data_IF_829625179159
#
_entry.id   IF_829625179159
#
_cell.length_a   1.000
_cell.length_b   1.000
_cell.length_c   1.000
_cell.angle_alpha   90.00
_cell.angle_beta   90.00
_cell.angle_gamma   90.00
#
_symmetry.space_group_name_H-M   'P 1'
#
loop_
_entity.id
_entity.type
_entity.pdbx_description
1 polymer ?
#
# COMPACT_ATOMS: atom_id res chain seq x y z
N UNK A 1 -6.81 24.48 14.53
CA UNK A 1 -6.74 22.74 14.88
C UNK A 1 -5.99 22.65 15.96
N UNK A 2 -4.53 22.65 15.93
CA UNK A 2 -3.61 22.17 16.46
C UNK A 2 -4.10 21.81 18.41
N UNK A 3 -4.63 23.19 18.47
CA UNK A 3 -4.82 23.38 19.83
C UNK A 3 -6.18 22.72 20.13
N UNK A 4 -7.50 21.94 19.40
CA UNK A 4 -8.25 21.34 19.99
C UNK A 4 -8.33 20.07 19.09
N UNK A 5 -7.47 19.48 18.40
CA UNK A 5 -7.41 18.11 17.82
C UNK A 5 -6.10 17.33 18.21
N UNK A 6 -6.03 16.69 19.07
CA UNK A 6 -5.12 15.34 19.54
C UNK A 6 -4.18 15.09 18.06
N UNK A 7 -5.11 14.32 17.66
CA UNK A 7 -5.05 13.58 16.21
C UNK A 7 -4.16 14.55 14.97
N UNK A 8 -4.53 15.36 14.79
CA UNK A 8 -3.99 16.99 14.37
C UNK A 8 -2.56 16.88 14.63
N UNK A 9 -2.20 16.90 15.91
CA UNK A 9 -0.95 17.04 16.23
C UNK A 9 0.15 15.71 16.09
N UNK A 10 -0.67 14.39 16.25
CA UNK A 10 -0.30 13.62 16.00
C UNK A 10 0.48 13.33 14.40
N UNK A 11 -0.38 13.45 13.54
CA UNK A 11 -0.10 13.73 12.27
C UNK A 11 0.73 14.86 11.68
N UNK A 12 0.57 15.76 12.55
CA UNK A 12 1.76 16.99 12.14
C UNK A 12 3.55 16.30 12.72
N UNK A 13 3.36 15.87 14.09
CA UNK A 13 4.46 15.03 14.00
C UNK A 13 5.18 14.41 13.31
N UNK A 14 4.29 13.38 12.82
CA UNK A 14 4.93 12.49 11.55
C UNK A 14 5.44 12.80 10.42
N UNK A 15 5.00 14.46 10.21
CA UNK A 15 5.51 14.70 9.02
C UNK A 15 6.39 15.17 9.18
N UNK A 16 6.74 15.02 10.51
CA UNK A 16 7.94 16.24 10.99
C UNK A 16 8.31 17.58 11.01
N UNK A 17 6.64 18.22 10.68
CA UNK A 17 6.41 19.68 11.49
C UNK A 17 6.80 19.86 12.73
N UNK A 18 7.80 20.94 12.88
CA UNK A 18 8.27 21.23 14.29
C UNK A 18 6.88 21.86 14.92
N UNK A 19 6.56 21.79 16.40
CA UNK A 19 5.30 22.66 16.99
C UNK A 19 6.16 23.89 16.82
N UNK A 20 4.96 25.07 16.71
CA UNK A 20 5.09 26.50 17.32
C UNK A 20 4.65 27.22 15.56
N UNK A 21 3.69 26.91 15.07
CA UNK A 21 3.57 26.65 13.22
C UNK A 21 3.46 28.60 13.61
N UNK A 22 2.28 29.03 14.56
CA UNK A 22 2.14 29.93 15.14
C UNK A 22 0.89 30.14 14.37
N UNK A 23 0.43 31.48 13.60
CA UNK A 23 -0.53 31.71 13.01
C UNK A 23 -0.69 31.01 11.42
N UNK A 24 0.09 30.71 10.99
CA UNK A 24 0.21 30.08 9.61
C UNK A 24 -0.72 29.14 9.06
N UNK A 25 -0.90 29.38 7.71
CA UNK A 25 -2.65 28.38 7.46
C UNK A 25 -1.57 26.98 7.21
N UNK A 26 -2.33 26.28 7.22
CA UNK A 26 -2.01 24.38 6.85
C UNK A 26 -1.32 24.57 5.51
N UNK A 27 -2.51 25.60 4.55
CA UNK A 27 -1.72 25.52 3.09
C UNK A 27 0.02 25.97 3.13
N UNK A 28 0.20 27.00 3.99
CA UNK A 28 1.71 27.75 4.27
C UNK A 28 2.61 26.90 4.94
N UNK A 29 2.05 25.81 5.63
CA UNK A 29 3.07 25.06 6.77
C UNK A 29 3.21 23.75 5.91
N UNK A 30 2.51 23.21 4.66
CA UNK A 30 2.56 22.62 3.88
C UNK A 30 3.36 22.47 3.27
N UNK A 31 3.59 23.94 2.43
CA UNK A 31 4.47 24.79 1.27
C UNK A 31 5.92 24.93 2.11
N UNK A 32 5.81 25.51 3.20
CA UNK A 32 7.01 25.62 3.81
C UNK A 32 8.05 23.86 3.88
N UNK A 33 7.24 22.70 4.04
CA UNK A 33 8.09 21.41 4.56
C UNK A 33 7.62 20.70 3.05
N UNK A 34 7.68 21.25 1.89
CA UNK A 34 7.53 20.09 0.93
C UNK A 34 6.08 19.20 0.84
N UNK A 35 5.20 19.42 1.41
CA UNK A 35 3.70 18.38 1.86
C UNK A 35 3.01 18.83 0.91
N UNK A 36 2.32 17.30 -0.12
CA UNK A 36 1.07 18.00 -0.74
C UNK A 36 -0.48 17.96 0.04
N UNK A 37 -0.85 19.57 -0.08
CA UNK A 37 -1.86 19.94 0.78
C UNK A 37 -3.07 18.92 0.69
N UNK A 38 -3.73 18.41 -0.12
CA UNK A 38 -4.84 17.81 -0.41
C UNK A 38 -4.37 16.39 0.15
N UNK A 39 -3.05 15.75 0.01
CA UNK A 39 -2.83 14.10 0.53
C UNK A 39 -2.90 14.79 2.63
N UNK A 40 -2.07 15.88 2.81
CA UNK A 40 -2.43 16.03 4.44
C UNK A 40 -3.71 16.57 4.61
N UNK A 41 -4.22 17.19 3.95
CA UNK A 41 -5.90 16.81 4.92
C UNK A 41 -6.86 15.68 4.43
N UNK A 42 -6.05 15.02 3.71
CA UNK A 42 -7.05 13.46 3.39
C UNK A 42 -6.94 12.62 4.67
N UNK A 43 -4.95 12.61 5.29
CA UNK A 43 -5.03 11.97 6.24
C UNK A 43 -5.59 12.64 7.08
N UNK A 44 -5.60 14.21 7.42
CA UNK A 44 -6.49 14.79 8.72
C UNK A 44 -8.31 14.51 9.30
N UNK A 45 -9.01 14.19 7.68
CA UNK A 45 -9.83 14.11 7.76
C UNK A 45 -10.25 12.51 7.48
N UNK A 46 -9.42 11.59 7.64
CA UNK A 46 -9.70 10.23 7.25
C UNK A 46 -10.11 9.56 5.96
N UNK A 47 -9.67 10.74 5.21
CA UNK A 47 -10.20 10.07 3.57
C UNK A 47 -11.29 10.92 3.38
N UNK A 48 -12.11 11.33 4.01
CA UNK A 48 -13.25 12.27 3.90
C UNK A 48 -13.89 13.19 3.00
N UNK A 49 -12.20 13.79 3.01
CA UNK A 49 -12.47 14.79 1.78
C UNK A 49 -11.44 14.56 0.65
N UNK A 50 -11.60 15.10 -0.50
CA UNK A 50 -10.88 13.86 -1.32
C UNK A 50 -10.93 12.93 -2.39
N UNK A 51 -11.02 12.52 -3.38
CA UNK A 51 -10.91 11.56 -4.38
C UNK A 51 -9.11 10.88 -4.57
N UNK A 52 -9.31 9.30 -4.42
CA UNK A 52 -7.91 8.55 -4.84
C UNK A 52 -7.39 9.16 -5.21
N UNK A 53 -7.51 9.91 -6.64
CA UNK A 53 -6.66 10.38 -7.85
C UNK A 53 -6.08 11.95 -7.16
N UNK A 54 -6.54 12.52 -5.88
CA UNK A 54 -5.84 13.81 -5.29
C UNK A 54 -5.12 13.12 -4.33
N UNK A 55 -4.60 12.05 -4.27
CA UNK A 55 -3.60 11.78 -3.31
C UNK A 55 -2.04 11.43 -3.95
N UNK A 56 -1.60 12.38 -3.71
CA UNK A 56 0.32 12.31 -3.75
C UNK A 56 1.07 10.91 -2.54
N UNK A 57 1.15 9.94 -3.87
CA UNK A 57 1.75 8.95 -3.12
C UNK A 57 2.90 9.02 -2.17
N UNK A 58 4.19 9.33 -3.04
CA UNK A 58 5.25 9.91 -2.24
C UNK A 58 4.82 10.96 -0.94
N UNK A 59 4.16 11.27 -0.65
CA UNK A 59 3.87 11.98 0.54
C UNK A 59 3.43 11.15 1.77
N UNK A 60 2.28 10.51 1.05
CA UNK A 60 1.79 9.68 1.64
C UNK A 60 2.55 8.34 2.42
N UNK A 61 3.41 7.91 1.45
CA UNK A 61 4.34 7.14 2.00
C UNK A 61 5.31 7.36 3.02
N UNK A 62 5.86 8.94 2.77
CA UNK A 62 6.45 9.11 3.48
C UNK A 62 6.05 9.52 5.02
N UNK A 63 4.89 9.87 5.45
CA UNK A 63 3.84 9.78 6.33
C UNK A 63 3.91 8.42 7.17
N UNK A 64 3.51 7.48 6.35
CA UNK A 64 3.60 6.20 6.81
C UNK A 64 5.04 5.51 7.08
N UNK A 65 5.88 5.65 6.79
CA UNK A 65 7.52 5.16 6.97
C UNK A 65 7.77 5.98 7.95
N UNK A 66 7.02 7.49 8.14
CA UNK A 66 7.62 8.03 9.72
C UNK A 66 6.91 7.70 10.68
N UNK A 67 5.43 7.20 10.82
CA UNK A 67 4.85 6.74 11.47
C UNK A 67 5.28 5.03 11.82
N UNK A 68 5.74 4.36 11.39
CA UNK A 68 6.24 3.54 11.22
C UNK A 68 7.92 3.48 12.57
N UNK A 69 8.32 4.13 11.96
CA UNK A 69 9.67 4.50 12.73
C UNK A 69 9.12 4.90 13.87
N UNK A 70 8.04 5.90 14.03
CA UNK A 70 8.04 6.43 15.47
C UNK A 70 7.42 5.03 16.26
N UNK A 71 6.87 4.02 15.94
CA UNK A 71 6.14 2.74 16.66
C UNK A 71 7.14 2.26 17.28
N UNK A 72 7.94 1.29 16.26
CA UNK A 72 9.39 1.12 16.14
C UNK A 72 10.19 1.75 17.34
N UNK A 73 10.69 2.97 17.00
CA UNK A 73 11.63 3.44 17.30
C UNK A 73 11.60 4.07 18.61
N UNK A 74 10.16 4.75 18.97
CA UNK A 74 9.79 5.62 19.93
C UNK A 74 9.12 4.73 20.91
N UNK A 75 7.60 5.07 20.57
CA UNK A 75 6.45 4.65 20.97
C UNK A 75 6.45 3.24 22.05
N UNK A 76 6.68 2.32 21.40
CA UNK A 76 6.81 0.84 21.67
C UNK A 76 7.87 0.73 22.74
N UNK A 77 8.90 0.97 22.13
CA UNK A 77 10.41 1.49 23.30
C UNK A 77 9.91 1.70 24.49
N UNK A 78 9.59 2.78 24.58
CA UNK A 78 8.82 3.84 25.52
C UNK A 78 8.35 3.02 26.75
N UNK A 79 6.98 2.35 25.89
CA UNK A 79 6.23 1.87 26.92
C UNK A 79 6.46 0.50 27.71
N UNK A 80 7.52 -0.41 26.87
CA UNK A 80 8.22 -1.68 27.40
C UNK A 80 8.69 -0.75 28.63
N UNK A 81 9.74 0.40 28.12
CA UNK A 81 10.43 1.08 29.70
C UNK A 81 9.19 0.88 30.64
N UNK A 82 8.22 1.96 30.43
CA UNK A 82 6.96 2.40 31.47
C UNK A 82 6.91 0.82 32.03
N UNK A 83 6.70 -0.08 31.75
CA UNK A 83 5.92 -1.59 31.60
C UNK A 83 6.77 -2.61 32.49
N UNK A 84 8.13 -2.62 32.58
CA UNK A 84 9.68 -2.82 33.20
C UNK A 84 9.40 -2.22 34.68
N UNK A 85 9.50 -0.83 34.68
CA UNK A 85 9.66 -0.23 35.87
C UNK A 85 8.04 -0.51 36.56
N UNK A 86 7.21 -0.21 35.88
CA UNK A 86 5.98 -0.55 36.96
C UNK A 86 5.73 -2.22 37.49
N UNK A 87 6.31 -2.95 37.00
CA UNK A 87 6.43 -4.48 37.55
C UNK A 87 8.04 -4.59 38.02
N UNK A 88 8.47 -3.69 38.05
CA UNK A 88 9.97 -4.63 38.92
C UNK A 88 9.68 -3.63 40.23
N UNK A 89 9.19 -2.79 41.07
CA UNK A 89 8.79 -2.75 42.29
C UNK A 89 7.69 -4.35 42.55
N UNK A 90 7.47 -5.09 41.93
CA UNK A 90 6.82 -6.06 42.49
C UNK A 90 7.12 -7.24 42.57
N UNK A 91 8.72 -7.31 42.24
CA UNK A 91 9.40 -8.29 42.30
C UNK A 91 8.97 -9.19 43.40
N UNK A 92 8.72 -10.20 43.09
CA UNK A 92 8.33 -11.40 43.95
C UNK A 92 8.68 -12.77 43.56
N UNK A 93 8.65 -14.28 44.18
CA UNK A 93 8.31 -15.35 43.63
C UNK A 93 7.60 -15.36 42.10
N UNK A 94 6.75 -14.64 41.93
CA UNK A 94 5.66 -14.74 41.27
C UNK A 94 6.04 -14.18 39.68
N UNK A 95 6.18 -15.21 39.21
CA UNK A 95 6.85 -15.12 37.75
C UNK A 95 5.57 -14.71 35.90
N UNK A 96 4.72 -14.40 37.32
CA UNK A 96 3.39 -13.77 35.90
C UNK A 96 4.30 -12.35 35.70
N UNK A 97 4.32 -11.29 36.25
CA UNK A 97 5.13 -10.08 35.79
C UNK A 97 6.42 -10.37 34.65
N UNK A 98 7.02 -11.40 34.41
CA UNK A 98 7.97 -11.84 33.35
C UNK A 98 6.99 -11.81 32.32
N UNK A 99 6.16 -13.00 32.53
CA UNK A 99 4.75 -13.37 31.31
C UNK A 99 3.87 -12.31 30.62
N UNK A 100 4.17 -11.12 31.26
CA UNK A 100 3.19 -10.06 30.82
C UNK A 100 4.22 -9.23 29.92
N UNK A 101 5.85 -9.29 30.69
CA UNK A 101 6.40 -8.42 29.62
C UNK A 101 7.04 -9.08 28.25
N UNK A 102 7.28 -10.72 28.51
CA UNK A 102 7.63 -11.70 27.09
C UNK A 102 6.54 -11.58 26.52
N UNK A 103 5.17 -11.79 26.68
CA UNK A 103 4.07 -11.28 26.21
C UNK A 103 3.92 -10.28 25.38
N UNK A 104 4.53 -8.70 25.63
CA UNK A 104 4.58 -7.78 25.18
C UNK A 104 5.96 -7.77 24.46
N UNK A 105 6.92 -8.16 24.03
CA UNK A 105 8.07 -8.48 23.39
C UNK A 105 7.76 -8.76 22.49
N UNK A 106 7.16 -10.34 22.13
CA UNK A 106 6.40 -10.77 21.19
C UNK A 106 5.42 -10.16 20.33
N UNK A 107 4.55 -9.59 21.04
CA UNK A 107 3.82 -8.59 20.52
C UNK A 107 4.26 -7.71 19.50
N UNK A 108 5.48 -7.00 19.70
CA UNK A 108 6.44 -5.97 19.48
C UNK A 108 6.82 -7.04 18.58
N UNK A 109 7.39 -7.95 17.93
CA UNK A 109 8.22 -8.51 16.98
C UNK A 109 7.18 -8.89 16.03
N UNK A 110 5.81 -9.09 16.40
CA UNK A 110 5.09 -9.37 15.14
C UNK A 110 4.95 -7.95 14.47
N UNK A 111 4.34 -6.85 15.72
CA UNK A 111 4.46 -5.60 14.81
C UNK A 111 5.35 -5.39 13.78
N UNK A 112 6.61 -5.80 13.82
CA UNK A 112 8.26 -5.30 13.34
C UNK A 112 8.09 -5.95 11.96
N UNK A 113 7.30 -7.34 12.07
CA UNK A 113 6.66 -8.21 11.16
C UNK A 113 6.28 -7.34 9.92
N UNK A 114 5.06 -7.44 10.60
CA UNK A 114 3.95 -6.71 9.91
C UNK A 114 4.47 -5.47 9.42
N UNK A 115 4.90 -4.54 9.44
CA UNK A 115 5.39 -3.26 9.45
C UNK A 115 6.81 -3.23 7.98
N UNK A 116 7.29 -4.45 8.33
CA UNK A 116 8.45 -4.99 7.61
C UNK A 116 7.60 -5.04 5.94
N UNK A 117 6.70 -6.27 6.01
CA UNK A 117 5.96 -6.32 4.91
C UNK A 117 5.20 -5.04 4.38
N UNK A 118 4.75 -4.00 4.92
CA UNK A 118 4.25 -2.68 4.53
C UNK A 118 5.19 -2.19 3.83
N UNK A 119 6.17 -2.00 4.15
CA UNK A 119 7.40 -1.21 3.52
C UNK A 119 8.02 -2.25 2.42
N UNK A 120 7.86 -3.45 2.00
CA UNK A 120 8.04 -4.01 1.06
C UNK A 120 7.07 -3.93 -0.10
N UNK A 121 6.07 -3.24 0.05
CA UNK A 121 4.79 -3.02 -0.52
C UNK A 121 3.82 -4.91 -0.78
N UNK A 122 3.99 -5.66 0.09
CA UNK A 122 3.11 -7.02 0.26
C UNK A 122 1.70 -6.24 0.92
N UNK A 123 1.13 -5.33 0.54
CA UNK A 123 0.13 -4.59 1.33
C UNK A 123 -1.44 -5.80 1.16
N UNK A 124 -1.48 -6.10 -0.37
CA UNK A 124 -2.82 -7.02 -0.48
C UNK A 124 -2.99 -8.44 -0.05
N UNK A 125 -1.79 -9.21 0.50
CA UNK A 125 -2.19 -9.97 1.04
C UNK A 125 -2.20 -10.19 2.76
N UNK A 126 -2.61 -9.11 3.59
CA UNK A 126 -1.83 -8.49 5.24
C UNK A 126 -3.49 -8.09 5.59
N UNK A 127 -4.26 -7.89 4.76
CA UNK A 127 -5.70 -7.18 5.72
C UNK A 127 -5.98 -7.69 6.33
N UNK A 128 -5.95 -8.96 6.64
CA UNK A 128 -6.39 -9.37 8.45
C UNK A 128 -5.59 -9.68 9.17
N UNK A 129 -4.72 -8.60 9.16
CA UNK A 129 -3.61 -8.88 10.11
C UNK A 129 -3.51 -8.09 10.88
N UNK A 130 -3.85 -6.49 10.36
CA UNK A 130 -4.38 -4.89 11.13
C UNK A 130 -5.07 -5.42 12.27
N UNK A 131 -6.19 -6.35 12.39
CA UNK A 131 -7.22 -6.51 13.43
C UNK A 131 -6.48 -7.76 14.35
N UNK A 132 -5.93 -8.09 13.93
CA UNK A 132 -5.27 -9.03 15.14
C UNK A 132 -4.11 -8.14 15.90
N UNK A 133 -3.29 -7.60 15.36
CA UNK A 133 -2.36 -6.48 16.21
C UNK A 133 -2.61 -5.93 17.24
N UNK A 134 -4.18 -5.34 16.68
CA UNK A 134 -4.85 -4.60 17.63
C UNK A 134 -5.56 -5.07 18.65
N UNK A 135 -5.98 -6.02 18.50
CA UNK A 135 -6.57 -6.78 19.28
C UNK A 135 -5.80 -7.62 20.68
N UNK A 136 -4.18 -7.89 19.84
CA UNK A 136 -3.47 -8.22 21.34
C UNK A 136 -3.38 -7.01 22.43
N UNK A 137 -2.99 -5.82 22.04
CA UNK A 137 -2.87 -5.07 22.98
C UNK A 137 -4.14 -5.11 23.86
N UNK A 138 -5.33 -5.37 23.48
CA UNK A 138 -6.55 -5.11 24.27
C UNK A 138 -6.47 -6.49 25.25
N UNK A 139 -5.53 -7.68 24.75
CA UNK A 139 -5.35 -9.00 25.23
C UNK A 139 -4.63 -8.70 26.31
N UNK A 140 -3.50 -7.84 26.17
CA UNK A 140 -2.08 -7.13 27.42
C UNK A 140 -2.89 -6.96 28.26
N UNK A 141 -3.92 -5.80 27.73
CA UNK A 141 -4.74 -4.83 29.38
C UNK A 141 -5.44 -5.76 30.27
N UNK A 142 -5.87 -6.65 29.20
CA UNK A 142 -6.82 -7.74 30.04
C UNK A 142 -6.22 -9.04 30.98
N UNK A 143 -5.07 -9.46 30.49
CA UNK A 143 -3.71 -9.93 31.07
C UNK A 143 -3.60 -9.05 32.71
N UNK A 144 -2.74 -7.79 32.00
CA UNK A 144 -2.80 -7.06 33.04
C UNK A 144 -3.55 -6.61 34.18
N UNK A 145 -4.66 -5.89 34.00
CA UNK A 145 -5.98 -6.59 34.83
C UNK A 145 -6.26 -7.55 35.72
N UNK A 146 -6.08 -8.92 34.85
CA UNK A 146 -6.43 -9.96 35.64
C UNK A 146 -5.69 -11.09 36.43
N UNK A 147 -4.23 -10.34 36.53
CA UNK A 147 -3.00 -11.32 37.00
C UNK A 147 -2.19 -10.76 37.46
N UNK A 148 -2.11 -9.49 37.00
CA UNK A 148 -1.14 -7.88 37.93
C UNK A 148 -1.37 -8.60 39.64
N UNK A 149 -0.33 -8.23 40.56
CA UNK A 149 -0.42 -8.82 41.63
C UNK A 149 -0.80 -7.07 42.32
N UNK A 150 -2.23 -7.48 43.03
CA UNK A 150 -2.92 -6.64 43.65
C UNK A 150 -1.99 -5.86 44.86
N UNK A 151 -1.37 -6.57 45.37
CA UNK A 151 -0.40 -6.61 46.63
C UNK A 151 1.35 -5.88 46.82
N UNK A 152 1.23 -4.47 45.68
CA UNK A 152 2.46 -3.62 46.28
C UNK A 152 2.67 -2.81 47.02
N UNK A 153 4.00 -3.34 48.10
CA UNK A 153 4.39 -2.60 48.77
C UNK A 153 4.96 -1.24 48.68
N UNK A 154 5.05 -1.37 47.19
CA UNK A 154 5.90 0.25 46.82
C UNK A 154 4.58 0.92 46.60
N UNK A 155 4.77 2.54 47.26
CA UNK A 155 4.40 3.73 46.83
C UNK A 155 4.29 3.88 45.23
N UNK A 156 2.88 3.93 44.64
CA UNK A 156 2.46 5.01 43.09
C UNK A 156 2.77 3.32 42.87
N UNK A 157 2.82 2.22 43.14
CA UNK A 157 2.86 0.98 41.92
C UNK A 157 1.52 1.21 40.74
N UNK A 158 0.58 1.40 41.69
CA UNK A 158 -0.88 1.45 41.39
C UNK A 158 -1.24 2.65 39.90
N UNK A 159 -0.54 4.05 40.30
CA UNK A 159 -0.23 4.73 39.19
C UNK A 159 0.48 4.94 37.99
N UNK A 160 1.71 3.70 38.63
CA UNK A 160 2.98 3.27 37.47
C UNK A 160 2.20 2.14 35.85
N UNK A 161 1.17 1.45 37.35
CA UNK A 161 0.31 0.81 36.28
C UNK A 161 -0.69 1.09 35.45
N UNK A 162 -1.20 2.10 36.05
CA UNK A 162 -2.40 2.99 35.51
C UNK A 162 -1.78 3.55 33.98
N UNK A 163 -0.87 4.14 34.51
CA UNK A 163 0.22 5.02 33.11
C UNK A 163 0.67 4.05 31.86
N UNK A 164 0.86 2.52 32.14
CA UNK A 164 1.09 1.96 31.59
C UNK A 164 0.31 1.52 30.55
N UNK A 165 -0.97 0.82 31.43
CA UNK A 165 -2.07 1.43 30.88
C UNK A 165 -3.36 2.10 29.76
N UNK A 166 -2.92 3.32 30.26
CA UNK A 166 -3.22 4.20 29.08
C UNK A 166 -2.95 4.78 28.07
N UNK A 167 -0.99 4.10 28.69
CA UNK A 167 -0.15 3.79 27.21
C UNK A 167 -0.61 3.10 26.20
N UNK A 168 -0.84 1.85 26.91
CA UNK A 168 -1.59 0.83 26.13
C UNK A 168 -2.85 1.29 25.10
N UNK A 169 -3.30 1.76 25.88
CA UNK A 169 -5.20 2.19 24.80
C UNK A 169 -4.39 3.67 24.16
N UNK A 170 -3.64 4.17 24.41
CA UNK A 170 -3.37 5.43 23.70
C UNK A 170 -2.67 4.51 22.09
N UNK A 171 -1.85 3.54 22.37
CA UNK A 171 -0.67 2.79 21.26
C UNK A 171 -2.01 2.69 20.41
N UNK A 172 -3.27 1.43 21.17
CA UNK A 172 -3.96 0.90 20.24
C UNK A 172 -5.18 1.99 19.48
N UNK A 173 -5.09 3.07 19.78
CA UNK A 173 -6.08 4.08 19.21
C UNK A 173 -5.42 4.82 18.34
N UNK A 174 -3.90 4.82 17.95
CA UNK A 174 -2.77 5.58 17.57
C UNK A 174 -2.78 4.55 16.29
N UNK A 175 -2.41 2.89 16.53
CA UNK A 175 -2.41 2.13 15.45
C UNK A 175 -3.82 1.49 14.71
N UNK A 176 -4.73 2.15 15.62
CA UNK A 176 -6.07 1.99 14.42
C UNK A 176 -6.33 2.84 13.37
N UNK A 177 -5.46 4.32 14.02
CA UNK A 177 -5.61 5.29 12.76
C UNK A 177 -5.27 5.08 11.50
N UNK A 178 -3.69 4.44 12.22
CA UNK A 178 -2.91 3.96 11.26
C UNK A 178 -3.29 3.15 10.30
N UNK A 179 -3.78 1.94 10.73
CA UNK A 179 -4.49 0.78 9.88
C UNK A 179 -5.34 1.38 8.88
N UNK A 180 -6.39 2.83 9.37
CA UNK A 180 -7.18 3.07 8.83
C UNK A 180 -6.57 4.20 7.83
N UNK A 181 -5.98 4.99 8.06
CA UNK A 181 -5.05 5.59 6.49
C UNK A 181 -4.38 4.93 5.40
N UNK A 182 -4.33 3.47 5.96
CA UNK A 182 -3.71 2.28 4.88
C UNK A 182 -4.76 1.96 4.02
N UNK A 183 -6.04 1.41 4.84
CA UNK A 183 -7.07 0.80 4.19
C UNK A 183 -8.28 1.89 3.44
N UNK A 184 -8.36 3.30 4.32
CA UNK A 184 -9.49 4.53 3.62
C UNK A 184 -8.43 5.53 2.13
N UNK A 185 -6.95 5.42 2.48
CA UNK A 185 -6.25 6.37 1.55
C UNK A 185 -5.80 5.52 0.63
N UNK A 186 -4.11 5.16 1.45
CA UNK A 186 -3.44 4.25 0.41
C UNK A 186 -4.13 3.00 -0.40
N UNK A 187 -4.44 2.22 0.08
CA UNK A 187 -5.49 1.42 -0.76
C UNK A 187 -6.17 1.80 -1.99
N UNK A 188 -7.14 2.44 -2.07
CA UNK A 188 -7.33 2.97 -3.10
C UNK A 188 -6.93 3.75 -4.13
N UNK A 189 -5.86 4.56 -3.41
CA UNK A 189 -5.42 5.32 -4.48
C UNK A 189 -3.95 4.64 -5.21
N UNK A 190 -3.53 3.43 -4.89
CA UNK A 190 -3.40 2.25 -4.81
C UNK A 190 -3.50 2.12 -6.43
N UNK A 191 -5.01 1.14 -6.35
CA UNK A 191 -5.92 0.88 -7.10
C UNK A 191 -6.25 1.72 -8.50
N UNK A 192 -6.03 3.34 -7.89
CA UNK A 192 -6.67 3.77 -8.84
C UNK A 192 -5.30 4.43 -10.07
N UNK A 193 -3.99 4.15 -9.00
CA UNK A 193 -2.42 4.54 -10.32
C UNK A 193 -2.84 3.05 -10.86
N UNK A 194 -2.93 1.65 -10.31
CA UNK A 194 -2.64 0.60 -10.99
C UNK A 194 -3.96 1.03 -12.54
N UNK A 195 -5.04 0.96 -12.30
CA UNK A 195 -5.89 1.53 -13.30
C UNK A 195 -5.73 2.45 -14.69
N UNK A 196 -5.07 3.59 -14.17
CA UNK A 196 -4.79 4.77 -14.60
C UNK A 196 -3.78 4.40 -15.96
N UNK A 197 -2.60 3.19 -14.93
CA UNK A 197 -1.37 2.83 -15.69
C UNK A 197 -1.92 2.12 -16.76
N UNK A 198 -2.66 0.74 -16.80
CA UNK A 198 -3.91 -0.22 -17.54
C UNK A 198 -3.97 0.74 -18.38
N UNK A 199 -4.92 1.71 -18.36
CA UNK A 199 -5.65 2.78 -19.26
C UNK A 199 -4.27 3.55 -20.30
N UNK A 200 -3.31 3.98 -19.82
CA UNK A 200 -2.06 4.61 -20.69
C UNK A 200 -1.60 3.29 -21.34
N UNK A 201 -1.53 2.05 -21.06
CA UNK A 201 -0.74 1.50 -21.93
C UNK A 201 -1.76 0.81 -22.53
N UNK A 202 -2.91 0.59 -22.70
CA UNK A 202 -4.07 0.42 -23.70
C UNK A 202 -4.24 1.57 -24.97
N UNK A 203 -4.38 2.60 -24.27
CA UNK A 203 -4.09 3.88 -25.04
C UNK A 203 -2.92 3.46 -26.22
N UNK A 204 -1.46 3.37 -25.27
CA UNK A 204 -0.84 3.56 -26.34
C UNK A 204 -0.70 2.20 -27.34
N UNK A 205 -0.88 1.19 -26.44
CA UNK A 205 -1.52 -0.34 -27.71
C UNK A 205 -2.30 0.02 -28.89
N UNK A 206 -3.23 1.25 -28.75
CA UNK A 206 -3.95 1.48 -29.63
C UNK A 206 -3.29 2.65 -30.64
N UNK A 207 -2.54 3.60 -29.94
CA UNK A 207 -2.20 4.24 -31.56
C UNK A 207 -0.71 3.97 -32.21
N UNK A 208 -0.59 2.79 -31.52
CA UNK A 208 0.53 1.64 -32.19
C UNK A 208 -0.01 1.12 -33.27
N UNK A 209 -1.52 0.72 -33.53
CA UNK A 209 -1.86 -0.02 -34.59
C UNK A 209 -1.97 0.77 -36.17
N UNK A 210 -0.23 0.44 -36.58
CA UNK A 210 -0.06 0.94 -37.79
C UNK A 210 -0.93 -0.06 -38.76
N UNK A 211 -1.70 0.56 -39.85
CA UNK A 211 -2.90 -0.21 -40.20
C UNK A 211 -1.53 -0.97 -41.05
N UNK A 212 -2.45 -2.60 -42.13
CA UNK A 212 -1.91 -2.82 -42.66
C UNK A 212 -1.44 -2.82 -43.95
N UNK A 213 -0.35 -2.90 -44.44
CA UNK A 213 -0.69 -2.16 -45.88
C UNK A 213 -1.24 -3.01 -46.70
N UNK A 214 -1.45 -2.53 -48.43
CA UNK A 214 -2.09 -3.74 -48.72
C UNK A 214 -1.39 -4.58 -49.37
N UNK A 215 -0.27 -4.36 -49.07
CA UNK A 215 0.46 -5.69 -49.48
C UNK A 215 0.77 -6.82 -48.24
N UNK A 216 0.95 -6.20 -47.19
CA UNK A 216 0.19 -7.29 -45.93
C UNK A 216 -0.76 -7.58 -45.80
N UNK A 217 -2.02 -6.85 -46.20
CA UNK A 217 -3.43 -7.52 -46.17
C UNK A 217 -3.41 -8.72 -47.57
N UNK A 218 -2.99 -8.94 -48.65
CA UNK A 218 -2.77 -9.73 -49.81
C UNK A 218 -2.37 -11.09 -49.04
N UNK A 219 -1.17 -10.61 -48.26
CA UNK A 219 -0.49 -11.98 -47.86
C UNK A 219 -1.13 -12.70 -46.20
N UNK A 220 -2.21 -11.65 -45.78
CA UNK A 220 -2.65 -11.91 -44.41
C UNK A 220 -3.41 -12.69 -45.07
N UNK A 221 -4.59 -12.85 -46.16
CA UNK A 221 -5.71 -12.82 -46.55
C UNK A 221 -5.64 -14.52 -46.85
N UNK A 222 -4.01 -14.80 -47.56
CA UNK A 222 -3.28 -15.64 -48.17
C UNK A 222 -3.43 -17.09 -46.80
N UNK A 223 -2.57 -16.10 -45.66
CA UNK A 223 -2.43 -17.12 -44.90
C UNK A 223 -3.43 -17.59 -44.26
N UNK A 224 -4.75 -16.95 -44.09
CA UNK A 224 -5.98 -17.68 -43.72
C UNK A 224 -6.76 -18.15 -44.10
N UNK A 225 -6.26 -18.42 -45.80
CA UNK A 225 -6.27 -19.49 -46.15
C UNK A 225 -5.87 -20.59 -46.40
N UNK A 226 -4.49 -20.88 -45.25
CA UNK A 226 -4.13 -22.03 -45.44
C UNK A 226 -3.17 -22.32 -46.04
N UNK A 227 -2.40 -20.95 -47.10
CA UNK A 227 -1.06 -20.99 -47.83
C UNK A 227 -0.06 -21.08 -47.34
N UNK A 228 0.84 -22.27 -47.68
CA UNK A 228 2.19 -22.03 -47.12
C UNK A 228 3.03 -20.90 -47.75
N UNK A 229 4.13 -20.42 -47.06
CA UNK A 229 5.21 -19.56 -47.49
C UNK A 229 5.98 -19.30 -48.89
N UNK A 230 5.59 -20.91 -49.25
CA UNK A 230 6.32 -20.78 -50.60
C UNK A 230 5.15 -20.54 -51.57
N UNK A 231 3.84 -21.40 -51.31
CA UNK A 231 2.57 -20.76 -52.36
C UNK A 231 2.63 -19.79 -52.02
N UNK A 232 2.44 -18.93 -50.67
CA UNK A 232 2.21 -16.99 -51.12
C UNK A 232 2.81 -16.51 -52.42
N UNK A 233 4.89 -16.57 -51.55
CA UNK A 233 5.42 -16.44 -52.55
C UNK A 233 5.54 -16.63 -54.47
N UNK A 234 4.83 -17.86 -54.54
CA UNK A 234 4.45 -17.90 -55.87
C UNK A 234 3.64 -17.26 -56.24
N UNK A 235 2.49 -16.98 -55.68
CA UNK A 235 1.04 -16.21 -55.75
C UNK A 235 1.11 -15.61 -56.01
N UNK A 236 2.14 -14.21 -55.41
CA UNK A 236 2.34 -13.13 -55.26
C UNK A 236 3.75 -12.41 -55.94
N UNK A 237 4.22 -13.37 -56.53
CA UNK A 237 5.59 -12.91 -57.18
C UNK A 237 6.54 -12.31 -55.87
N UNK A 238 6.71 -13.09 -54.93
CA UNK A 238 7.78 -12.68 -53.77
C UNK A 238 8.53 -13.57 -53.79
N UNK A 239 9.42 -12.88 -53.14
CA UNK A 239 10.72 -13.78 -52.35
C UNK A 239 10.06 -14.63 -51.20
N UNK A 240 10.50 -15.74 -50.91
CA UNK A 240 10.15 -16.24 -49.37
C UNK A 240 10.81 -15.73 -48.53
N UNK A 241 11.40 -14.77 -48.31
CA UNK A 241 12.16 -13.66 -47.42
C UNK A 241 11.08 -13.18 -47.06
N UNK A 242 10.62 -12.48 -47.88
CA UNK A 242 9.61 -11.33 -48.02
C UNK A 242 8.39 -11.64 -47.59
N UNK A 243 7.97 -12.96 -47.83
CA UNK A 243 6.80 -13.54 -47.19
C UNK A 243 6.91 -13.34 -45.66
N UNK A 244 7.94 -14.21 -45.38
CA UNK A 244 8.60 -14.01 -43.78
C UNK A 244 8.29 -12.83 -43.76
N UNK A 245 9.17 -11.94 -43.78
CA UNK A 245 9.10 -10.26 -43.26
C UNK A 245 7.66 -9.89 -43.39
N UNK A 246 6.86 -10.02 -44.33
CA UNK A 246 5.43 -9.50 -43.95
C UNK A 246 4.54 -10.43 -43.04
N UNK A 247 4.59 -11.78 -42.84
CA UNK A 247 4.50 -12.14 -41.75
C UNK A 247 4.39 -11.72 -40.45
N UNK A 248 5.58 -11.37 -40.15
CA UNK A 248 6.26 -11.46 -39.27
C UNK A 248 5.81 -9.59 -38.65
N UNK A 249 5.68 -8.85 -39.42
CA UNK A 249 5.15 -7.13 -39.20
C UNK A 249 3.84 -7.21 -39.56
N UNK A 250 3.20 -8.11 -39.92
CA UNK A 250 1.72 -8.47 -39.40
C UNK A 250 1.15 -8.83 -38.19
N UNK A 251 2.17 -10.06 -37.27
CA UNK A 251 2.14 -10.01 -36.25
C UNK A 251 2.40 -9.44 -35.27
N UNK A 252 3.62 -8.56 -35.44
CA UNK A 252 3.87 -7.40 -35.12
C UNK A 252 2.82 -6.05 -34.85
N UNK A 253 2.05 -5.61 -35.63
CA UNK A 253 0.97 -4.57 -36.12
C UNK A 253 -0.04 -4.47 -34.99
N UNK A 254 0.01 -6.19 -35.70
CA UNK A 254 -1.70 -6.94 -34.66
C UNK A 254 -1.49 -7.11 -33.89
N UNK A 255 -0.51 -7.55 -33.26
CA UNK A 255 0.21 -7.84 -32.02
C UNK A 255 -0.76 -9.57 -31.12
N UNK A 256 -0.98 -10.14 -32.96
CA UNK A 256 -1.73 -11.08 -33.16
C UNK A 256 -0.70 -12.52 -33.49
N UNK A 257 -0.21 -13.58 -32.97
CA UNK A 257 0.47 -14.57 -33.15
C UNK A 257 0.01 -15.78 -33.15
N UNK A 258 -0.90 -16.10 -33.52
CA UNK A 258 -1.76 -17.49 -33.79
C UNK A 258 -2.51 -17.35 -34.92
N UNK A 259 -2.55 -17.66 -36.25
CA UNK A 259 -3.23 -18.11 -37.43
C UNK A 259 -4.67 -17.80 -36.82
N UNK A 260 -5.03 -18.67 -35.58
CA UNK A 260 -6.44 -18.52 -35.46
C UNK A 260 -7.07 -16.99 -35.19
N UNK A 261 -6.28 -16.49 -34.83
CA UNK A 261 -6.42 -15.22 -33.97
C UNK A 261 -6.61 -14.20 -35.74
N UNK A 262 -5.50 -14.13 -36.40
CA UNK A 262 -5.14 -13.43 -37.63
C UNK A 262 -6.24 -14.05 -38.25
N UNK A 263 -7.22 -15.10 -38.50
CA UNK A 263 -8.18 -15.43 -39.09
C UNK A 263 -9.61 -14.94 -38.53
N UNK A 264 -9.59 -14.30 -37.25
CA UNK A 264 -10.75 -13.85 -36.53
C UNK A 264 -10.78 -12.37 -36.86
N UNK A 265 -9.24 -11.86 -36.90
CA UNK A 265 -9.25 -10.63 -37.60
C UNK A 265 -9.56 -10.14 -39.13
N UNK A 266 -8.96 -11.05 -39.96
CA UNK A 266 -9.68 -11.50 -41.34
C UNK A 266 -10.77 -10.63 -41.57
N UNK A 267 -11.71 -11.82 -40.45
CA UNK A 267 -13.20 -12.17 -41.04
C UNK A 267 -13.79 -10.66 -40.37
N UNK A 268 -13.37 -9.72 -39.18
CA UNK A 268 -14.23 -8.62 -38.52
C UNK A 268 -13.43 -7.76 -39.64
N UNK A 269 -12.82 -7.71 -40.11
CA UNK A 269 -12.38 -6.98 -40.81
C UNK A 269 -12.39 -6.72 -42.32
N UNK A 270 -13.36 -7.64 -43.04
CA UNK A 270 -13.71 -8.03 -43.97
C UNK A 270 -12.90 -8.51 -45.09
N UNK A 271 -11.44 -9.03 -44.86
CA UNK A 271 -10.70 -9.15 -45.69
C UNK A 271 -11.19 -10.31 -46.32
N UNK A 272 -11.97 -11.07 -45.34
CA UNK A 272 -12.00 -12.65 -46.29
C UNK A 272 -13.97 -12.73 -46.20
N UNK A 273 -14.45 -13.56 -46.40
CA UNK A 273 -15.91 -13.50 -46.72
C UNK A 273 -15.76 -15.34 -45.92
N UNK A 274 -16.67 -15.55 -44.99
CA UNK A 274 -16.78 -17.12 -44.39
C UNK A 274 -18.02 -17.90 -44.95
#
# INVERSE_FOLDING_TARGET
LLSQDKRAMQIVSRFGIPMGVGDKTIETVCQEHGIHTPTFLAIVNNGRNGGPEEIDLPTLQTYLKNAHTYFLDFLLPRLRRQLIEAINPTASDNQIPLLIIRYFDEYVQEIRIHIQHEDEGLIEEHATDDRHITQKLHELVNLIIKYYPAHSTYPFANELMTTVLLGIYQTEEELQSHCAIEDEILRPALIQKSRTKSQELRAKSQEQQEELSDREKEVLTLVVQGLINKEIADKLHLSLHTVVSHRKNIARKLNIHSTAGLTIYAIVNKLIEV
#
